data_IF_299018083992
#
_entry.id   IF_299018083992
#
_cell.length_a   1.000
_cell.length_b   1.000
_cell.length_c   1.000
_cell.angle_alpha   90.00
_cell.angle_beta   90.00
_cell.angle_gamma   90.00
#
_symmetry.space_group_name_H-M   'P 1'
#
loop_
_entity.id
_entity.type
_entity.pdbx_description
1 polymer ?
#
# COMPACT_ATOMS: atom_id res chain seq x y z
N UNK A 1 -13.99 10.15 -10.66
CA UNK A 1 -12.36 9.39 -10.62
C UNK A 1 -11.66 10.62 -10.45
N UNK A 2 -10.90 10.28 -9.18
CA UNK A 2 -9.70 11.02 -8.46
C UNK A 2 -8.44 10.64 -8.61
N UNK A 3 -7.95 11.68 -9.38
CA UNK A 3 -6.58 11.18 -10.25
C UNK A 3 -5.50 12.40 -8.90
N UNK A 4 -5.16 11.22 -8.20
CA UNK A 4 -3.93 11.33 -7.07
C UNK A 4 -2.92 11.80 -7.53
N UNK A 5 -2.24 12.37 -6.98
CA UNK A 5 -0.29 12.79 -7.00
C UNK A 5 0.18 11.18 -6.60
N UNK A 6 1.30 11.08 -6.81
CA UNK A 6 2.39 10.07 -6.60
C UNK A 6 2.61 9.83 -4.51
N UNK A 7 2.61 10.94 -4.17
CA UNK A 7 2.34 11.09 -2.51
C UNK A 7 1.46 10.73 -2.00
N UNK A 8 -0.01 11.14 -2.68
CA UNK A 8 -1.72 10.86 -2.20
C UNK A 8 -1.65 9.55 -2.11
N UNK A 9 -1.37 8.89 -3.02
CA UNK A 9 -1.27 7.48 -3.38
C UNK A 9 -0.83 6.31 -2.44
N UNK A 10 0.51 7.11 -2.38
CA UNK A 10 1.04 6.34 -1.26
C UNK A 10 0.50 6.89 -0.06
N UNK A 11 0.40 7.93 0.52
CA UNK A 11 -0.26 8.00 1.53
C UNK A 11 -1.61 6.92 2.09
N UNK A 12 -2.59 6.57 1.14
CA UNK A 12 -3.50 5.90 1.12
C UNK A 12 -3.49 4.34 1.40
N UNK A 13 -2.51 3.65 0.66
CA UNK A 13 -1.61 2.83 0.85
C UNK A 13 -1.28 2.42 2.32
N UNK A 14 -0.89 3.53 1.96
CA UNK A 14 0.26 3.43 4.01
C UNK A 14 -1.05 3.16 4.81
N UNK A 15 -2.31 4.02 4.58
CA UNK A 15 -4.08 3.62 5.60
C UNK A 15 -4.67 3.15 5.31
N UNK A 16 -4.43 1.99 4.27
CA UNK A 16 -4.81 0.90 3.86
C UNK A 16 -4.31 -0.37 4.91
N UNK A 17 -2.93 -0.07 5.33
CA UNK A 17 -1.93 -1.13 5.84
C UNK A 17 -2.33 -0.49 7.65
N UNK A 18 -2.68 1.12 7.76
CA UNK A 18 -2.71 0.78 9.21
C UNK A 18 -4.04 0.17 9.35
N UNK A 19 -4.52 0.31 8.96
CA UNK A 19 -5.98 0.07 8.87
C UNK A 19 -6.64 -1.55 9.23
N UNK A 20 -5.78 -2.37 8.11
CA UNK A 20 -5.68 -3.85 7.96
C UNK A 20 -4.85 -4.25 8.65
N UNK A 21 -3.41 -4.03 9.18
CA UNK A 21 -2.08 -4.17 9.38
C UNK A 21 -1.26 -5.40 7.96
N UNK A 22 -2.25 -6.04 7.59
CA UNK A 22 -1.37 -6.98 6.58
C UNK A 22 -2.26 -7.31 5.40
N UNK A 23 -1.75 -6.34 3.90
CA UNK A 23 -2.61 -7.05 3.10
C UNK A 23 -1.62 -7.14 1.43
N UNK A 24 -1.93 -7.88 0.89
CA UNK A 24 -1.44 -8.21 -0.27
C UNK A 24 -1.18 -7.05 -0.94
N UNK A 25 -0.01 -7.36 -2.13
CA UNK A 25 -0.66 -6.02 -3.48
C UNK A 25 -2.00 -5.90 -4.25
N UNK A 26 -2.41 -6.85 -4.48
CA UNK A 26 -3.78 -7.08 -5.18
C UNK A 26 -4.86 -6.56 -4.38
N UNK A 27 -4.67 -6.67 -3.04
CA UNK A 27 -5.58 -6.11 -2.15
C UNK A 27 -5.67 -4.79 -2.06
N UNK A 28 -5.11 -4.02 -2.02
CA UNK A 28 -4.52 -2.89 -1.69
C UNK A 28 -5.20 -2.62 -2.87
N UNK A 29 -4.65 -2.89 -3.97
CA UNK A 29 -5.27 -2.22 -5.57
C UNK A 29 -6.87 -2.32 -5.70
N UNK A 30 -7.40 -3.30 -4.95
CA UNK A 30 -8.67 -3.19 -5.16
C UNK A 30 -9.65 -2.48 -4.23
N UNK A 31 -8.79 -1.75 -3.03
CA UNK A 31 -9.11 -1.13 -2.26
C UNK A 31 -9.47 -0.23 -2.98
N UNK A 32 -8.15 0.44 -3.22
CA UNK A 32 -7.86 1.92 -4.00
C UNK A 32 -8.61 2.50 -5.10
N UNK A 33 -8.98 1.04 -5.89
CA UNK A 33 -10.16 1.49 -7.06
C UNK A 33 -11.31 1.51 -6.50
N UNK A 34 -11.99 0.59 -5.35
CA UNK A 34 -13.33 0.89 -4.69
C UNK A 34 -13.48 2.37 -4.15
N UNK A 35 -12.23 3.19 -3.78
CA UNK A 35 -12.76 4.69 -3.37
C UNK A 35 -12.39 5.65 -4.44
N UNK A 36 -12.17 4.21 -5.92
CA UNK A 36 -12.30 5.84 -7.37
C UNK A 36 -10.93 6.25 -7.55
N UNK A 37 -9.88 5.70 -7.39
CA UNK A 37 -8.34 6.00 -7.44
C UNK A 37 -7.70 4.90 -7.87
N UNK A 38 -7.04 5.44 -9.03
CA UNK A 38 -6.57 4.74 -10.38
C UNK A 38 -5.27 4.17 -10.20
N UNK A 39 -4.70 2.89 -10.31
CA UNK A 39 -3.98 2.31 -9.91
C UNK A 39 -3.40 1.13 -9.91
N UNK A 40 -2.22 1.42 -10.53
CA UNK A 40 -2.11 -0.59 -10.74
C UNK A 40 -1.15 -1.76 -9.48
N UNK A 41 -1.23 -2.93 -9.31
CA UNK A 41 -0.65 -3.51 -8.83
C UNK A 41 0.62 -3.27 -8.55
N UNK A 42 1.60 -3.82 -9.96
CA UNK A 42 3.07 -2.81 -10.22
C UNK A 42 3.10 -1.35 -9.21
N UNK A 43 2.32 -0.22 -9.86
CA UNK A 43 2.82 1.11 -9.33
C UNK A 43 2.49 0.41 -7.16
N UNK A 44 1.67 -0.24 -7.05
CA UNK A 44 1.04 -0.62 -5.67
C UNK A 44 2.90 -0.98 -5.04
N UNK A 45 3.01 -2.12 -6.07
CA UNK A 45 4.39 -2.63 -5.14
C UNK A 45 5.75 -2.08 -5.44
N UNK A 46 5.69 -0.90 -6.54
CA UNK A 46 6.79 0.07 -6.29
C UNK A 46 6.67 0.47 -5.59
N UNK A 47 5.82 1.30 -5.07
CA UNK A 47 5.79 2.39 -3.87
C UNK A 47 6.17 1.69 -2.77
N UNK A 48 6.08 0.43 -2.55
CA UNK A 48 6.18 0.28 -1.43
C UNK A 48 7.92 -0.39 -1.28
N UNK A 49 8.14 -0.86 -2.27
CA UNK A 49 9.68 -1.20 -2.17
C UNK A 49 10.74 -0.02 -1.95
N UNK A 50 10.18 0.99 -2.17
CA UNK A 50 10.38 2.55 -1.95
C UNK A 50 10.18 2.93 -0.62
N UNK A 51 9.42 2.35 0.26
CA UNK A 51 9.42 3.13 1.53
C UNK A 51 9.78 2.29 2.80
N UNK A 52 10.70 3.06 3.73
CA UNK A 52 10.73 2.59 4.90
C UNK A 52 9.89 2.40 5.83
N UNK A 53 8.34 2.30 5.29
CA UNK A 53 6.98 2.51 5.92
C UNK A 53 6.58 0.94 6.33
N UNK A 54 6.93 0.29 4.85
CA UNK A 54 5.89 -0.88 4.10
C UNK A 54 7.32 -1.91 4.55
N UNK A 55 7.20 -3.06 5.21
CA UNK A 55 7.81 -4.54 4.92
C UNK A 55 7.31 -4.91 4.05
N UNK A 56 8.08 -5.62 3.17
CA UNK A 56 7.35 -6.48 2.27
C UNK A 56 8.29 -8.03 2.42
N UNK A 57 7.17 -8.75 3.08
CA UNK A 57 7.56 -10.46 2.42
C UNK A 57 7.57 -11.29 1.64
N UNK A 58 8.99 -11.61 1.36
CA UNK A 58 9.12 -12.10 0.44
C UNK A 58 8.81 -13.24 0.02
N UNK A 59 7.50 -14.17 0.22
CA UNK A 59 6.54 -14.96 0.23
C UNK A 59 5.94 -15.39 -0.98
N UNK A 60 6.50 -15.08 -2.34
CA UNK A 60 5.73 -15.61 -3.25
C UNK A 60 4.68 -14.82 -3.82
N UNK A 61 3.83 -14.20 -3.00
CA UNK A 61 2.82 -12.78 -3.03
C UNK A 61 2.89 -12.11 -2.60
N UNK A 62 3.48 -10.68 -2.58
CA UNK A 62 4.19 -9.67 -2.31
C UNK A 62 3.01 -9.49 -0.84
N UNK A 63 3.18 -10.20 0.24
CA UNK A 63 2.42 -9.52 0.99
C UNK A 63 3.04 -8.15 2.00
N UNK A 64 2.27 -6.74 2.36
CA UNK A 64 2.84 -5.84 2.54
C UNK A 64 2.26 -5.73 4.16
N UNK A 65 3.14 -5.29 5.13
CA UNK A 65 3.24 -4.85 6.11
C UNK A 65 3.59 -3.20 6.51
N UNK A 66 2.60 -3.01 7.49
CA UNK A 66 3.50 -1.83 7.95
C UNK A 66 4.82 -1.95 8.66
N UNK A 67 5.53 -1.14 8.78
CA UNK A 67 6.68 -1.40 9.22
C UNK A 67 6.53 -1.06 10.69
N UNK A 68 6.32 -2.02 11.91
CA UNK A 68 6.35 -2.03 13.58
C UNK A 68 6.41 -0.41 13.90
N UNK A 69 7.51 -0.02 13.78
CA UNK A 69 8.26 1.42 14.15
C UNK A 69 6.98 2.57 14.00
N UNK A 70 5.94 2.51 12.59
CA UNK A 70 4.95 3.36 12.72
C UNK A 70 3.71 3.37 13.34
N UNK A 71 3.67 1.81 13.76
CA UNK A 71 2.02 1.52 14.76
C UNK A 71 2.46 1.94 16.53
N UNK A 72 3.78 2.50 16.53
CA UNK A 72 4.17 2.48 18.09
C UNK A 72 4.46 4.02 18.12
N UNK A 73 4.27 4.85 16.97
CA UNK A 73 4.69 6.23 17.12
C UNK A 73 3.08 6.84 17.57
#
# INVERSE_FOLDING_TARGET
MMNLSNEEKKEEIVRCLKDRGSLYSYEITKFLRKKGIEISTREVSQKCSYSDTIELDSSRRTRMTISWRLINE
#
